data_IF_562652332353
#
_entry.id   IF_562652332353
#
_cell.length_a   1.000
_cell.length_b   1.000
_cell.length_c   1.000
_cell.angle_alpha   90.00
_cell.angle_beta   90.00
_cell.angle_gamma   90.00
#
_symmetry.space_group_name_H-M   'P 1'
#
loop_
_entity.id
_entity.type
_entity.pdbx_description
1 polymer ?
#
# COMPACT_ATOMS: atom_id res chain seq x y z
N UNK A 1 10.60 16.08 -31.50
CA UNK A 1 9.51 16.53 -30.79
C UNK A 1 9.05 15.43 -30.53
N UNK A 2 9.65 14.44 -31.13
CA UNK A 2 8.66 13.12 -31.13
C UNK A 2 9.28 12.74 -29.84
N UNK A 3 10.86 12.66 -29.94
CA UNK A 3 11.84 12.51 -28.87
C UNK A 3 11.34 12.66 -27.18
N UNK A 4 10.82 14.22 -27.12
CA UNK A 4 10.54 14.48 -25.80
C UNK A 4 8.92 13.81 -25.61
N UNK A 5 8.33 13.78 -26.80
CA UNK A 5 6.81 13.18 -26.10
C UNK A 5 7.00 11.75 -25.67
N UNK A 6 7.93 11.03 -26.36
CA UNK A 6 7.72 9.36 -25.76
C UNK A 6 8.61 9.36 -24.26
N UNK A 7 9.97 10.73 -24.26
CA UNK A 7 10.41 10.38 -22.98
C UNK A 7 9.44 10.50 -21.77
N UNK A 8 8.28 11.53 -22.26
CA UNK A 8 7.28 11.89 -21.15
C UNK A 8 6.61 10.96 -21.13
N UNK A 9 5.97 10.13 -21.75
CA UNK A 9 5.19 9.04 -21.60
C UNK A 9 6.65 7.42 -21.31
N UNK A 10 7.46 7.59 -21.18
CA UNK A 10 8.21 6.71 -20.13
C UNK A 10 8.19 6.98 -19.12
N UNK A 11 8.56 8.27 -18.44
CA UNK A 11 8.56 9.16 -17.00
C UNK A 11 7.31 8.91 -16.39
N UNK A 12 6.16 8.99 -17.57
CA UNK A 12 4.48 8.77 -16.43
C UNK A 12 4.56 7.34 -16.53
N UNK A 13 5.00 6.24 -17.73
CA UNK A 13 4.51 4.85 -16.93
C UNK A 13 5.21 4.44 -15.89
N UNK A 14 6.94 5.31 -15.56
CA UNK A 14 7.49 4.57 -14.40
C UNK A 14 6.60 5.17 -13.11
N UNK A 15 5.79 6.28 -12.77
CA UNK A 15 5.51 7.05 -12.00
C UNK A 15 4.23 6.39 -11.72
N UNK A 16 3.28 5.61 -12.52
CA UNK A 16 2.23 4.91 -12.28
C UNK A 16 2.76 3.35 -11.84
N UNK A 17 3.56 2.77 -12.13
CA UNK A 17 4.35 2.03 -11.53
C UNK A 17 4.57 1.85 -10.07
N UNK A 18 5.10 2.61 -9.53
CA UNK A 18 5.64 3.24 -8.74
C UNK A 18 4.20 3.97 -7.49
N UNK A 19 3.56 4.37 -8.09
CA UNK A 19 2.18 4.40 -7.40
C UNK A 19 1.75 3.27 -7.13
N UNK A 20 1.00 2.03 -7.66
CA UNK A 20 0.49 0.93 -8.10
C UNK A 20 1.59 -0.02 -6.93
N UNK A 21 3.04 0.16 -6.94
CA UNK A 21 3.89 -0.52 -5.60
C UNK A 21 3.53 0.09 -4.69
N UNK A 22 3.61 1.45 -4.42
CA UNK A 22 3.25 2.31 -3.00
C UNK A 22 1.37 1.74 -2.20
N UNK A 23 0.95 2.01 -3.51
CA UNK A 23 -0.85 1.63 -3.21
C UNK A 23 -0.87 0.05 -2.56
N UNK A 24 0.41 -0.95 -3.25
CA UNK A 24 0.00 -2.18 -2.69
C UNK A 24 0.58 -2.54 -1.36
N UNK A 25 1.95 -1.76 -1.16
CA UNK A 25 2.43 -1.09 0.13
C UNK A 25 1.64 -0.66 1.26
N UNK A 26 0.19 0.25 0.83
CA UNK A 26 -0.54 0.47 1.57
C UNK A 26 -1.62 -0.47 2.18
N UNK A 27 -2.08 -1.03 1.37
CA UNK A 27 -2.77 -2.14 1.12
C UNK A 27 -2.69 -3.68 2.46
N UNK A 28 -1.26 -3.78 2.39
CA UNK A 28 -0.32 -4.86 3.20
C UNK A 28 -0.59 -3.59 4.48
N UNK A 29 -0.06 -2.60 4.51
CA UNK A 29 -0.03 -2.22 5.96
C UNK A 29 -1.23 -2.02 6.54
N UNK A 30 -1.99 -1.57 5.87
CA UNK A 30 -3.98 -1.69 6.81
C UNK A 30 -4.34 -2.74 6.84
N UNK A 31 -3.81 -3.93 6.18
CA UNK A 31 -4.05 -5.48 6.49
C UNK A 31 -3.80 -5.70 7.63
N UNK A 32 -2.18 -5.71 7.93
CA UNK A 32 -1.93 -5.45 9.29
C UNK A 32 -1.81 -4.89 10.65
N UNK A 33 -2.18 -3.80 10.50
CA UNK A 33 -2.95 -2.96 11.29
C UNK A 33 -4.26 -3.36 11.78
N UNK A 34 -5.17 -4.39 10.74
CA UNK A 34 -6.69 -4.50 11.15
C UNK A 34 -6.46 -6.08 11.71
N UNK A 35 -5.42 -6.47 11.61
CA UNK A 35 -5.49 -7.86 12.12
C UNK A 35 -4.83 -8.02 13.58
N UNK A 36 -3.69 -6.47 13.48
CA UNK A 36 -2.80 -6.36 15.11
C UNK A 36 -3.69 -5.98 16.33
N UNK A 37 -4.97 -5.31 15.53
CA UNK A 37 -5.82 -4.84 16.03
C UNK A 37 -6.85 -5.77 16.93
N UNK A 38 -7.71 -6.53 15.92
CA UNK A 38 -7.68 -7.59 16.34
C UNK A 38 -7.06 -8.47 17.18
N UNK A 39 -5.97 -8.68 17.10
CA UNK A 39 -5.09 -9.29 17.69
C UNK A 39 -5.28 -8.69 19.20
N UNK A 40 -5.18 -7.35 19.58
CA UNK A 40 -5.63 -6.87 20.90
C UNK A 40 -6.48 -6.99 21.60
N UNK A 41 -7.62 -6.59 20.26
CA UNK A 41 -9.25 -6.74 20.94
C UNK A 41 -9.49 -8.25 21.55
N UNK A 42 -8.78 -9.85 20.76
CA UNK A 42 -8.93 -10.87 21.39
C UNK A 42 -8.24 -10.66 22.70
N UNK A 43 -6.94 -10.42 23.09
CA UNK A 43 -6.72 -10.58 24.22
C UNK A 43 -7.02 -9.88 25.38
N UNK A 44 -7.92 -9.26 24.60
CA UNK A 44 -8.49 -7.88 25.85
C UNK A 44 -9.57 -8.58 26.71
N UNK A 45 -10.56 -9.54 25.54
CA UNK A 45 -11.59 -10.52 25.83
C UNK A 45 -11.07 -11.46 26.56
N UNK A 46 -9.74 -12.47 26.68
CA UNK A 46 -9.15 -12.72 27.07
C UNK A 46 -8.84 -13.01 28.28
N UNK A 47 -8.29 -11.54 28.47
CA UNK A 47 -7.99 -11.24 30.09
C UNK A 47 -9.30 -10.93 31.04
N UNK A 48 -10.16 -10.35 30.17
CA UNK A 48 -11.23 -10.12 31.38
C UNK A 48 -12.06 -11.31 31.61
N UNK A 49 -11.94 -12.33 31.74
CA UNK A 49 -12.18 -13.54 31.98
C UNK A 49 -12.03 -13.73 33.63
#
# INVERSE_FOLDING_TARGET
MIEKLEKLHAMLEKEKERRIKLNNRIEILERRIQEAEAAEVNEMVRSAK
#
